data_IF_557685678527
#
_entry.id   IF_557685678527
#
_cell.length_a   1.000
_cell.length_b   1.000
_cell.length_c   1.000
_cell.angle_alpha   90.00
_cell.angle_beta   90.00
_cell.angle_gamma   90.00
#
_symmetry.space_group_name_H-M   'P 1'
#
loop_
_entity.id
_entity.type
_entity.pdbx_description
1 polymer ?
#
# COMPACT_ATOMS: atom_id res chain seq x y z
N UNK A 1 14.20 -1.13 20.45
CA UNK A 1 13.35 -2.01 19.46
C UNK A 1 14.35 -3.25 19.34
N UNK A 2 13.40 -4.65 19.06
CA UNK A 2 14.41 -5.44 18.00
C UNK A 2 14.10 -5.53 17.05
N UNK A 3 15.04 -5.75 15.57
CA UNK A 3 14.63 -5.38 14.51
C UNK A 3 13.36 -6.67 14.32
N UNK A 4 12.77 -7.20 14.65
CA UNK A 4 11.49 -8.11 14.63
C UNK A 4 10.54 -6.88 14.86
N UNK A 5 10.43 -6.39 15.81
CA UNK A 5 9.33 -5.38 16.30
C UNK A 5 9.12 -4.50 15.36
N UNK A 6 10.31 -3.85 14.78
CA UNK A 6 10.24 -2.62 13.94
C UNK A 6 9.79 -3.46 12.40
N UNK A 7 10.22 -4.45 11.82
CA UNK A 7 9.65 -5.71 10.87
C UNK A 7 8.03 -5.75 10.45
N UNK A 8 7.16 -5.74 11.86
CA UNK A 8 5.91 -5.82 12.11
C UNK A 8 5.71 -4.55 12.26
N UNK A 9 5.95 -3.38 12.60
CA UNK A 9 5.57 -2.49 12.04
C UNK A 9 5.60 -1.86 11.25
N UNK A 10 6.35 -2.08 10.24
CA UNK A 10 6.56 -1.87 9.07
C UNK A 10 5.43 -2.83 8.07
N UNK A 11 5.17 -3.70 8.07
CA UNK A 11 4.23 -4.77 7.61
C UNK A 11 2.81 -4.31 7.70
N UNK A 12 2.33 -3.64 9.22
CA UNK A 12 1.54 -3.05 9.35
C UNK A 12 1.25 -1.66 8.80
N UNK A 13 2.16 -1.01 8.10
CA UNK A 13 2.33 -0.13 7.66
C UNK A 13 1.57 -0.26 6.48
N UNK A 14 2.56 -1.39 5.85
CA UNK A 14 2.06 -1.78 4.17
C UNK A 14 0.70 -1.89 4.08
N UNK A 15 0.04 -2.98 5.24
CA UNK A 15 -1.49 -3.47 5.18
C UNK A 15 -2.26 -2.35 5.18
N UNK A 16 -1.69 -0.85 6.19
CA UNK A 16 -3.06 0.33 5.76
C UNK A 16 -2.51 1.07 4.62
N UNK A 17 -1.05 0.88 3.95
CA UNK A 17 -1.49 1.33 2.50
C UNK A 17 -1.95 0.55 1.56
N UNK A 18 -2.07 -0.73 1.80
CA UNK A 18 -3.36 -1.60 0.22
C UNK A 18 -4.56 -1.15 1.15
N UNK A 19 -4.82 -1.08 2.44
CA UNK A 19 -6.45 -0.20 2.45
C UNK A 19 -6.44 0.75 1.74
N UNK A 20 -5.60 1.84 2.01
CA UNK A 20 -5.60 3.30 1.46
C UNK A 20 -5.79 3.09 -0.61
N UNK A 21 -4.99 2.23 -0.90
CA UNK A 21 -4.52 2.16 -2.13
C UNK A 21 -6.35 1.68 -2.69
N UNK A 22 -7.14 0.99 -2.35
CA UNK A 22 -7.99 0.14 -2.81
C UNK A 22 -9.58 1.12 -2.50
N UNK A 23 -8.86 2.00 -1.06
CA UNK A 23 -10.48 2.68 -1.13
C UNK A 23 -9.90 4.24 -1.98
N UNK A 24 -9.01 4.56 -2.56
CA UNK A 24 -8.25 5.67 -3.78
C UNK A 24 -9.11 4.87 -4.68
N UNK A 25 -8.68 3.22 -5.22
CA UNK A 25 -9.01 3.24 -6.39
C UNK A 25 -10.79 3.07 -6.58
N UNK A 26 -11.37 2.91 -5.65
CA UNK A 26 -12.66 2.39 -5.11
C UNK A 26 -13.45 4.10 -5.19
N UNK A 27 -12.75 5.61 -4.69
CA UNK A 27 -13.10 6.59 -5.05
C UNK A 27 -12.76 6.90 -6.81
N UNK A 28 -11.93 6.65 -7.02
CA UNK A 28 -11.67 7.45 -8.72
C UNK A 28 -12.72 6.37 -9.17
N UNK A 29 -12.98 4.98 -9.30
CA UNK A 29 -13.42 4.15 -9.90
C UNK A 29 -15.42 4.73 -9.59
N UNK A 30 -15.70 5.04 -8.89
CA UNK A 30 -17.23 5.28 -7.97
C UNK A 30 -17.86 6.51 -8.28
N UNK A 31 -16.99 7.60 -7.65
CA UNK A 31 -16.98 9.15 -7.20
C UNK A 31 -16.66 10.04 -8.70
N UNK A 32 -15.60 9.38 -8.91
CA UNK A 32 -14.51 10.68 -10.08
C UNK A 32 -14.86 10.71 -11.72
N UNK A 33 -15.51 11.42 -12.31
CA UNK A 33 -15.52 10.70 -13.55
C UNK A 33 -14.76 12.24 -14.53
N UNK A 34 -13.72 11.53 -15.54
CA UNK A 34 -13.13 12.33 -16.63
C UNK A 34 -11.52 12.55 -15.86
N UNK A 35 -10.68 13.41 -16.12
CA UNK A 35 -9.38 13.33 -16.05
C UNK A 35 -8.37 13.12 -14.66
N UNK A 36 -9.76 13.63 -13.75
CA UNK A 36 -9.25 13.95 -11.90
C UNK A 36 -9.08 12.09 -11.88
N UNK A 37 -10.22 11.57 -12.53
CA UNK A 37 -10.44 9.90 -11.93
C UNK A 37 -9.18 8.93 -12.63
N UNK A 38 -8.20 9.24 -13.59
CA UNK A 38 -7.57 8.61 -14.18
C UNK A 38 -6.27 8.95 -13.24
N UNK A 39 -6.08 10.66 -12.94
CA UNK A 39 -5.02 11.24 -11.86
C UNK A 39 -4.97 10.11 -10.82
N UNK A 40 -6.08 10.16 -10.38
CA UNK A 40 -5.80 9.83 -8.76
C UNK A 40 -6.05 7.89 -9.08
N UNK A 41 -6.61 7.42 -10.29
CA UNK A 41 -6.27 5.82 -10.51
C UNK A 41 -4.59 5.43 -10.45
N UNK A 42 -3.86 6.41 -11.13
CA UNK A 42 -2.87 6.45 -11.48
C UNK A 42 -1.65 6.63 -9.99
N UNK A 43 -2.02 7.57 -8.97
CA UNK A 43 -1.45 7.41 -8.08
C UNK A 43 -2.12 6.13 -7.31
N UNK A 44 -3.46 5.98 -7.03
CA UNK A 44 -3.91 4.56 -6.30
C UNK A 44 -2.73 3.08 -6.91
N UNK A 45 -2.44 2.89 -8.04
CA UNK A 45 -1.61 2.16 -8.68
C UNK A 45 -0.47 2.44 -8.20
N UNK A 46 0.05 3.58 -7.76
CA UNK A 46 1.54 3.90 -7.28
C UNK A 46 1.82 3.24 -5.76
N UNK A 47 0.45 3.55 -4.85
CA UNK A 47 0.32 3.12 -3.43
C UNK A 47 0.05 1.72 -3.58
N UNK A 48 -0.38 1.14 -4.52
CA UNK A 48 -0.68 -0.47 -4.27
C UNK A 48 0.83 -1.23 -5.07
N UNK A 49 1.60 -0.57 -5.37
CA UNK A 49 2.60 -1.04 -5.91
C UNK A 49 3.52 -1.17 -4.89
N UNK A 50 3.69 0.09 -4.28
CA UNK A 50 4.55 0.17 -2.96
C UNK A 50 4.61 -0.26 -1.91
N UNK A 51 2.87 -0.59 -1.65
CA UNK A 51 2.21 -1.78 -0.87
C UNK A 51 2.66 -3.24 -0.73
N UNK A 52 2.76 -3.31 -2.01
CA UNK A 52 3.35 -4.71 -2.52
C UNK A 52 4.63 -4.95 -2.69
N UNK A 53 5.28 -4.07 -2.40
CA UNK A 53 6.91 -4.40 -2.57
C UNK A 53 7.31 -4.12 -1.11
N UNK A 54 6.82 -3.74 -0.06
CA UNK A 54 7.06 -3.34 1.27
C UNK A 54 6.63 -4.57 2.27
N UNK A 55 5.38 -5.09 1.40
CA UNK A 55 4.88 -6.66 1.92
C UNK A 55 6.07 -7.40 1.12
N UNK A 56 6.32 -7.20 0.07
CA UNK A 56 6.97 -8.66 -0.40
C UNK A 56 8.45 -9.00 0.27
N UNK A 57 9.38 -7.49 0.70
CA UNK A 57 10.62 -7.49 1.32
C UNK A 57 10.41 -7.85 2.69
N UNK A 58 9.27 -7.85 3.55
CA UNK A 58 9.04 -8.31 5.06
C UNK A 58 8.95 -9.26 4.65
N UNK A 59 8.03 -10.00 3.99
CA UNK A 59 7.71 -11.66 4.10
C UNK A 59 9.01 -12.46 3.75
N UNK A 60 9.72 -11.92 2.71
CA UNK A 60 11.25 -12.61 2.25
C UNK A 60 11.93 -12.62 3.34
N UNK A 61 11.88 -11.22 4.08
CA UNK A 61 13.32 -10.87 4.78
C UNK A 61 13.09 -12.04 6.31
N UNK A 62 11.61 -12.38 6.17
CA UNK A 62 11.30 -13.18 7.50
C UNK A 62 11.11 -11.52 8.78
N UNK A 63 9.82 -11.82 9.72
CA UNK A 63 10.08 -10.57 10.34
C UNK A 63 11.08 -11.18 11.37
N UNK A 64 12.05 -11.63 11.47
CA UNK A 64 13.07 -12.39 12.30
C UNK A 64 14.36 -11.85 12.29
N UNK A 65 14.81 -11.56 10.77
CA UNK A 65 16.00 -10.85 10.92
C UNK A 65 16.62 -9.76 11.89
#
# INVERSE_FOLDING_TARGET
MSESMLNMYISFAGMIFMFLAIGLIMLSRLKLKGVISVIVAILAYIFMILAGIIIFYIVLSGPTS
#
